data_IF_692338194796
#
_entry.id   IF_692338194796
#
_cell.length_a   1.000
_cell.length_b   1.000
_cell.length_c   1.000
_cell.angle_alpha   90.00
_cell.angle_beta   90.00
_cell.angle_gamma   90.00
#
_symmetry.space_group_name_H-M   'P 1'
#
loop_
_entity.id
_entity.type
_entity.pdbx_description
1 polymer ?
#
# COMPACT_ATOMS: atom_id res chain seq x y z
N UNK A 1 4.20 -51.61 -10.20
CA UNK A 1 4.78 -51.88 -9.67
C UNK A 1 6.56 -52.00 -10.43
N UNK A 2 6.50 -52.16 -11.33
CA UNK A 2 7.74 -52.58 -12.02
C UNK A 2 8.15 -50.91 -12.59
N UNK A 3 7.39 -49.31 -12.58
CA UNK A 3 7.84 -48.04 -12.33
C UNK A 3 7.83 -47.48 -11.14
N UNK A 4 7.67 -48.17 -9.81
CA UNK A 4 7.85 -48.04 -8.65
C UNK A 4 9.10 -47.95 -8.15
N UNK A 5 10.12 -49.15 -8.76
CA UNK A 5 11.69 -49.04 -8.34
C UNK A 5 11.89 -48.17 -9.18
N UNK A 6 11.94 -47.77 -10.08
CA UNK A 6 12.58 -46.81 -11.32
C UNK A 6 12.53 -45.20 -10.58
N UNK A 7 11.39 -45.24 -9.60
CA UNK A 7 11.55 -43.77 -8.89
C UNK A 7 12.42 -43.66 -8.08
N UNK A 8 12.84 -44.11 -7.36
CA UNK A 8 13.53 -44.60 -6.14
C UNK A 8 15.06 -44.07 -6.53
N UNK A 9 15.56 -44.55 -7.47
CA UNK A 9 16.87 -43.71 -8.17
C UNK A 9 16.79 -42.51 -8.84
N UNK A 10 15.58 -41.62 -9.28
CA UNK A 10 15.46 -40.56 -9.85
C UNK A 10 14.96 -39.37 -8.73
N UNK A 11 15.83 -38.38 -8.24
CA UNK A 11 15.47 -37.45 -7.48
C UNK A 11 14.21 -36.65 -8.24
N UNK A 12 13.11 -36.48 -8.61
CA UNK A 12 11.94 -35.78 -8.87
C UNK A 12 10.79 -35.50 -7.86
N UNK A 13 10.88 -34.25 -7.44
CA UNK A 13 9.69 -33.80 -6.66
C UNK A 13 8.23 -33.76 -7.52
N UNK A 14 9.09 -33.37 -8.54
CA UNK A 14 7.48 -33.67 -9.57
C UNK A 14 6.69 -34.85 -10.11
N UNK A 15 7.35 -36.00 -9.65
CA UNK A 15 6.78 -37.38 -9.68
C UNK A 15 6.01 -36.92 -8.49
N UNK A 16 6.34 -37.20 -7.15
CA UNK A 16 5.53 -37.11 -5.99
C UNK A 16 4.43 -36.39 -5.89
N UNK A 17 4.93 -34.61 -6.56
CA UNK A 17 3.84 -33.52 -6.90
C UNK A 17 2.23 -34.46 -7.72
N UNK A 18 2.74 -35.13 -8.82
CA UNK A 18 1.86 -35.07 -9.79
C UNK A 18 0.87 -36.60 -9.29
N UNK A 19 1.55 -37.81 -8.24
CA UNK A 19 1.17 -38.49 -7.50
C UNK A 19 0.31 -37.93 -6.75
N UNK A 20 0.79 -37.70 -5.31
CA UNK A 20 -0.27 -36.40 -4.25
C UNK A 20 -1.12 -35.60 -5.07
N UNK A 21 -1.17 -35.15 -6.07
CA UNK A 21 -2.21 -34.44 -6.79
C UNK A 21 -3.20 -35.35 -7.37
N UNK A 22 -2.76 -36.57 -8.24
CA UNK A 22 -3.72 -37.65 -8.69
C UNK A 22 -4.40 -38.48 -8.07
N UNK A 23 -3.72 -38.96 -6.36
CA UNK A 23 -3.93 -39.53 -5.44
C UNK A 23 -5.32 -38.40 -4.66
N UNK A 24 -5.31 -37.43 -5.18
CA UNK A 24 -6.03 -36.54 -4.18
C UNK A 24 -7.73 -36.59 -5.32
N UNK A 25 -7.50 -36.38 -6.84
CA UNK A 25 -8.25 -36.49 -7.44
C UNK A 25 -8.80 -38.02 -7.54
N UNK A 26 -8.42 -39.08 -6.88
CA UNK A 26 -9.13 -40.32 -6.97
C UNK A 26 -9.77 -40.62 -5.84
N UNK A 27 -9.48 -39.73 -4.52
CA UNK A 27 -9.83 -39.91 -3.22
C UNK A 27 -10.75 -38.76 -2.89
N UNK A 28 -11.52 -38.19 -3.97
CA UNK A 28 -12.57 -36.88 -4.05
C UNK A 28 -13.51 -38.06 -4.45
N UNK A 29 -13.25 -39.00 -5.74
CA UNK A 29 -14.43 -39.72 -6.26
C UNK A 29 -14.75 -41.01 -5.63
N UNK A 30 -14.36 -41.22 -4.44
CA UNK A 30 -14.04 -42.90 -3.89
C UNK A 30 -14.75 -42.73 -2.71
N UNK A 31 -15.42 -43.33 -1.99
CA UNK A 31 -15.80 -43.61 -0.17
C UNK A 31 -14.63 -43.89 0.38
N UNK A 32 -14.16 -43.21 1.38
CA UNK A 32 -12.67 -43.39 1.82
C UNK A 32 -12.54 -44.90 2.43
N UNK A 33 -13.54 -45.55 2.62
CA UNK A 33 -13.54 -46.87 2.86
C UNK A 33 -13.70 -47.99 2.02
N UNK A 34 -13.38 -47.84 1.09
CA UNK A 34 -13.66 -49.10 -0.04
C UNK A 34 -11.82 -48.66 -0.74
N UNK A 35 -10.71 -47.54 -0.34
CA UNK A 35 -9.67 -47.89 -0.59
C UNK A 35 -8.70 -48.52 0.78
N UNK A 36 -9.66 -48.31 1.99
CA UNK A 36 -8.97 -48.91 3.33
C UNK A 36 -8.91 -50.26 2.93
N UNK A 37 -9.39 -51.21 1.88
CA UNK A 37 -8.98 -52.55 1.72
C UNK A 37 -8.12 -52.48 1.10
N UNK A 38 -7.79 -51.74 0.17
CA UNK A 38 -6.57 -51.77 -0.90
C UNK A 38 -5.40 -52.04 0.01
N UNK A 39 -4.44 -53.35 -0.56
CA UNK A 39 -3.53 -53.73 0.39
C UNK A 39 -2.12 -53.05 0.21
N UNK A 40 -1.80 -52.38 -0.57
CA UNK A 40 -0.83 -51.21 -1.21
C UNK A 40 -1.05 -49.63 -0.57
N UNK A 41 -2.49 -49.54 -0.11
CA UNK A 41 -2.69 -48.24 0.35
C UNK A 41 -2.34 -48.57 1.97
N UNK A 42 -2.76 -49.46 2.26
CA UNK A 42 -2.15 -49.73 3.65
C UNK A 42 -0.98 -50.02 3.88
N UNK A 43 0.23 -50.20 3.46
CA UNK A 43 1.52 -49.83 2.99
C UNK A 43 1.91 -48.70 2.85
N UNK A 44 1.11 -47.44 2.10
CA UNK A 44 1.81 -46.66 2.03
C UNK A 44 1.44 -45.91 3.48
N UNK A 45 0.00 -45.75 3.79
CA UNK A 45 -0.35 -45.40 5.33
C UNK A 45 0.71 -45.93 6.63
N UNK A 46 0.71 -47.18 6.44
CA UNK A 46 1.98 -47.48 7.68
C UNK A 46 3.21 -46.84 7.20
N UNK A 47 3.50 -47.05 5.80
CA UNK A 47 4.87 -45.83 6.23
C UNK A 47 5.13 -44.46 6.05
N UNK A 48 3.90 -43.83 6.15
CA UNK A 48 3.96 -42.20 6.59
C UNK A 48 3.32 -42.07 8.35
N UNK A 49 2.47 -43.07 8.71
CA UNK A 49 2.54 -43.12 10.20
C UNK A 49 3.63 -43.85 10.85
N UNK A 50 4.99 -44.35 10.41
CA UNK A 50 6.20 -44.59 10.46
C UNK A 50 6.97 -43.22 10.49
N UNK A 51 6.92 -42.93 9.56
CA UNK A 51 7.35 -41.50 9.12
C UNK A 51 7.08 -40.41 10.13
N UNK A 52 5.67 -40.56 10.28
CA UNK A 52 5.29 -39.27 11.68
C UNK A 52 5.90 -39.84 13.22
N UNK A 53 5.98 -40.81 13.38
CA UNK A 53 6.38 -41.42 14.87
C UNK A 53 7.77 -41.28 14.95
N UNK A 54 8.47 -41.14 14.18
CA UNK A 54 10.44 -40.59 13.49
C UNK A 54 10.42 -39.12 13.65
N UNK A 55 8.90 -38.58 13.57
CA UNK A 55 9.35 -36.81 13.04
C UNK A 55 9.96 -36.43 14.83
N UNK A 56 10.49 -35.32 14.68
CA UNK A 56 11.21 -34.69 16.25
C UNK A 56 10.11 -34.15 17.40
N UNK A 57 9.39 -33.66 17.04
CA UNK A 57 8.04 -33.19 18.00
C UNK A 57 6.66 -32.99 17.55
N UNK A 58 6.00 -33.17 18.29
CA UNK A 58 4.81 -33.45 18.56
C UNK A 58 3.34 -32.16 17.23
N UNK A 59 4.34 -31.40 17.37
CA UNK A 59 3.98 -30.17 16.61
C UNK A 59 4.69 -30.57 14.98
N UNK A 60 5.46 -31.34 14.72
CA UNK A 60 6.00 -31.89 13.17
C UNK A 60 4.98 -32.70 12.72
N UNK A 61 4.72 -33.93 13.81
CA UNK A 61 3.80 -34.74 13.45
C UNK A 61 2.65 -33.77 13.13
N UNK A 62 1.89 -33.01 13.49
CA UNK A 62 0.71 -32.83 13.12
C UNK A 62 0.57 -31.73 11.69
N UNK A 63 1.80 -31.16 11.92
CA UNK A 63 2.10 -30.63 10.41
C UNK A 63 1.91 -31.60 9.19
N UNK A 64 2.91 -32.51 9.22
CA UNK A 64 2.41 -33.64 8.54
C UNK A 64 1.58 -34.51 8.68
N UNK A 65 0.15 -34.73 9.48
CA UNK A 65 -0.76 -35.47 9.30
C UNK A 65 -1.60 -34.40 8.36
N UNK A 66 -0.84 -33.51 8.57
CA UNK A 66 -2.52 -31.85 7.81
C UNK A 66 -1.91 -32.25 6.58
N UNK A 67 -0.71 -32.11 6.20
CA UNK A 67 -0.53 -32.30 4.91
C UNK A 67 -0.77 -33.50 4.11
N UNK A 68 -0.89 -34.51 5.06
CA UNK A 68 -1.00 -36.12 4.21
C UNK A 68 -2.98 -36.52 4.58
N UNK A 69 -3.27 -35.27 5.12
CA UNK A 69 -4.72 -35.44 5.00
C UNK A 69 -5.26 -36.30 5.70
N UNK A 70 -4.60 -36.94 6.87
CA UNK A 70 -4.89 -37.61 7.89
C UNK A 70 -5.64 -37.16 8.64
N UNK A 71 -6.73 -36.54 8.94
CA UNK A 71 -7.96 -36.10 9.56
C UNK A 71 -7.44 -36.86 11.00
N UNK A 72 -7.79 -37.83 11.59
CA UNK A 72 -8.12 -38.26 12.66
C UNK A 72 -7.03 -38.00 13.48
N UNK A 73 -5.82 -38.21 12.66
CA UNK A 73 -4.73 -38.37 13.57
C UNK A 73 -4.26 -36.78 14.19
N UNK A 74 -4.81 -35.81 12.71
CA UNK A 74 -4.04 -34.67 13.00
C UNK A 74 -5.47 -33.96 14.48
N UNK A 75 -5.94 -34.21 14.77
CA UNK A 75 -7.13 -33.99 15.74
C UNK A 75 -6.70 -34.85 17.06
N UNK A 76 -6.37 -35.75 17.46
CA UNK A 76 -5.38 -36.26 18.31
C UNK A 76 -4.25 -35.76 18.43
N UNK A 77 -3.60 -35.42 17.65
CA UNK A 77 -2.40 -34.75 18.08
C UNK A 77 -2.69 -33.09 18.57
N UNK A 78 -3.35 -32.94 17.59
CA UNK A 78 -4.24 -31.08 18.26
C UNK A 78 -4.64 -31.28 19.76
N UNK A 79 -5.49 -32.30 19.85
CA UNK A 79 -6.08 -32.03 21.01
C UNK A 79 -4.90 -33.15 22.59
N UNK A 80 -4.26 -33.55 22.03
CA UNK A 80 -3.14 -33.69 23.11
C UNK A 80 -1.93 -32.65 23.18
N UNK A 81 -1.91 -31.48 22.08
CA UNK A 81 -1.13 -30.24 21.90
C UNK A 81 -1.71 -29.44 22.72
N UNK A 82 -3.19 -29.20 22.68
CA UNK A 82 -3.82 -28.51 23.56
C UNK A 82 -3.93 -28.95 25.13
N UNK A 83 -3.93 -30.14 25.03
CA UNK A 83 -3.69 -30.88 26.67
C UNK A 83 -2.35 -30.06 27.29
N UNK A 84 -1.38 -30.31 26.48
CA UNK A 84 0.12 -30.32 27.31
C UNK A 84 0.48 -29.10 27.26
N UNK A 85 -0.06 -28.00 26.22
CA UNK A 85 0.30 -26.70 26.02
C UNK A 85 -0.55 -25.69 26.89
N UNK A 86 -0.77 -25.32 28.07
CA UNK A 86 -1.51 -23.63 28.40
C UNK A 86 -1.12 -22.52 27.92
N UNK A 87 -1.69 -21.93 27.85
CA UNK A 87 -1.42 -20.43 26.99
C UNK A 87 -0.41 -19.81 27.18
N UNK A 88 0.37 -20.08 28.48
CA UNK A 88 1.42 -19.48 28.30
C UNK A 88 3.11 -20.03 28.21
N UNK A 89 2.74 -21.47 27.04
CA UNK A 89 3.84 -21.99 26.90
C UNK A 89 4.03 -22.38 25.49
N UNK A 90 3.37 -21.40 24.79
CA UNK A 90 3.89 -21.03 23.28
C UNK A 90 5.51 -20.56 23.14
N UNK A 91 5.99 -19.84 24.00
CA UNK A 91 7.93 -19.43 24.01
C UNK A 91 8.45 -20.50 23.73
N UNK A 92 8.36 -21.98 24.00
CA UNK A 92 9.63 -23.03 23.31
C UNK A 92 9.07 -23.56 22.25
N UNK A 93 7.68 -23.41 22.01
CA UNK A 93 7.52 -23.81 20.44
C UNK A 93 8.17 -22.26 19.81
N UNK A 94 8.48 -20.98 19.67
CA UNK A 94 8.85 -20.17 18.83
C UNK A 94 10.28 -20.62 18.53
N UNK A 95 10.88 -20.93 19.41
CA UNK A 95 12.42 -21.25 19.81
C UNK A 95 12.80 -22.48 18.62
N UNK A 96 11.70 -23.10 18.42
CA UNK A 96 11.68 -24.00 17.19
C UNK A 96 12.18 -23.73 15.42
N UNK A 97 13.21 -24.09 15.39
CA UNK A 97 13.77 -23.79 14.05
C UNK A 97 12.55 -23.85 12.96
N UNK A 98 11.94 -25.09 13.04
CA UNK A 98 10.83 -25.36 11.70
C UNK A 98 9.55 -23.94 11.78
N UNK A 99 8.97 -24.14 12.96
CA UNK A 99 8.30 -23.29 13.45
C UNK A 99 8.72 -21.71 12.99
N UNK A 100 10.07 -21.15 12.76
CA UNK A 100 10.42 -20.40 12.78
C UNK A 100 10.45 -20.16 11.20
N UNK A 101 10.39 -21.00 10.57
CA UNK A 101 10.50 -21.24 8.94
C UNK A 101 9.31 -20.94 8.27
N UNK A 102 8.62 -21.54 9.23
CA UNK A 102 6.92 -21.62 8.94
C UNK A 102 6.06 -20.41 8.84
N UNK A 103 6.75 -19.85 9.88
CA UNK A 103 6.28 -18.09 10.02
C UNK A 103 7.05 -17.09 9.28
N UNK A 104 8.01 -17.36 8.59
CA UNK A 104 8.70 -16.72 7.85
C UNK A 104 8.64 -16.94 6.41
N UNK A 105 7.92 -18.40 5.98
CA UNK A 105 7.21 -18.23 4.97
C UNK A 105 5.92 -17.76 4.77
N UNK A 106 5.44 -17.71 5.39
CA UNK A 106 4.01 -17.04 6.27
C UNK A 106 3.72 -15.37 5.47
N UNK A 107 4.99 -15.30 6.37
CA UNK A 107 5.35 -13.27 6.37
C UNK A 107 5.78 -13.19 4.96
N UNK A 108 6.18 -13.86 4.10
CA UNK A 108 6.83 -14.02 2.70
C UNK A 108 6.00 -13.91 1.83
N UNK A 109 4.90 -15.00 2.32
CA UNK A 109 3.52 -15.24 1.28
C UNK A 109 2.80 -13.83 1.50
N UNK A 110 2.72 -13.19 2.81
CA UNK A 110 1.91 -12.11 2.94
C UNK A 110 2.49 -10.64 2.41
N UNK A 111 3.54 -11.08 2.11
CA UNK A 111 4.64 -9.54 1.19
C UNK A 111 3.90 -9.09 0.42
N UNK A 112 3.78 -10.29 -0.27
CA UNK A 112 3.42 -9.89 -2.16
C UNK A 112 1.83 -9.81 -2.42
N UNK A 113 1.30 -9.92 -1.18
CA UNK A 113 -0.54 -9.31 -1.50
C UNK A 113 -0.80 -8.09 -0.96
N UNK A 114 -1.91 -7.47 -1.61
CA UNK A 114 -3.01 -6.69 -1.44
C UNK A 114 -3.02 -6.08 0.28
N UNK A 115 -2.79 -5.00 0.68
CA UNK A 115 -2.84 -4.98 2.48
C UNK A 115 -5.01 -5.19 2.20
N UNK A 116 -5.01 -5.67 3.23
CA UNK A 116 -6.20 -6.47 3.75
C UNK A 116 -6.89 -6.35 5.09
N UNK A 117 -7.95 -6.36 5.84
CA UNK A 117 -7.99 -6.42 6.75
C UNK A 117 -8.25 -8.08 7.30
N UNK A 118 -8.33 -8.54 6.34
CA UNK A 118 -8.16 -10.38 7.14
C UNK A 118 -7.41 -10.13 6.94
N UNK A 119 -6.19 -9.61 6.24
CA UNK A 119 -4.24 -10.17 6.51
C UNK A 119 -3.68 -9.32 8.06
N UNK A 120 -4.69 -8.00 8.06
CA UNK A 120 -4.06 -7.58 9.44
C UNK A 120 -4.58 -8.39 10.61
N UNK A 121 -6.11 -8.98 10.34
CA UNK A 121 -6.48 -10.11 11.92
C UNK A 121 -5.17 -11.08 12.10
N UNK A 122 -5.06 -12.03 10.44
CA UNK A 122 -4.20 -13.11 10.61
C UNK A 122 -2.98 -12.71 11.31
N UNK A 123 -2.36 -11.91 10.64
CA UNK A 123 -1.02 -11.12 11.18
C UNK A 123 -0.72 -10.91 12.62
N UNK A 124 -2.07 -10.25 13.62
CA UNK A 124 -1.95 -10.04 14.90
C UNK A 124 -2.49 -11.71 15.59
N UNK A 125 -2.91 -12.04 15.11
CA UNK A 125 -3.46 -13.81 15.45
C UNK A 125 -1.83 -14.52 15.61
N UNK A 126 -1.23 -14.33 14.60
CA UNK A 126 0.26 -15.19 14.51
C UNK A 126 1.18 -14.48 14.99
N UNK A 127 0.56 -13.38 15.81
CA UNK A 127 2.02 -12.70 16.64
C UNK A 127 2.94 -11.71 15.66
N UNK A 128 2.80 -11.33 14.26
CA UNK A 128 3.28 -11.09 13.47
C UNK A 128 3.47 -9.31 13.58
N UNK A 129 4.37 -8.64 14.73
CA UNK A 129 3.43 -7.58 15.30
C UNK A 129 4.59 -6.19 13.75
N UNK A 130 5.23 -6.76 13.61
CA UNK A 130 5.71 -5.89 12.82
C UNK A 130 4.62 -5.43 11.53
N UNK A 131 4.54 -6.83 11.11
CA UNK A 131 3.36 -6.96 9.58
C UNK A 131 2.02 -6.42 9.76
N UNK A 132 1.99 -6.31 11.39
CA UNK A 132 0.47 -5.92 11.65
C UNK A 132 0.89 -4.33 11.80
N UNK A 133 1.58 -3.86 12.46
CA UNK A 133 1.90 -2.06 11.87
C UNK A 133 1.76 -2.06 10.62
N UNK A 134 2.76 -2.42 9.92
CA UNK A 134 2.59 -2.08 8.42
C UNK A 134 1.53 -2.19 7.69
N UNK A 135 0.59 -3.46 8.25
CA UNK A 135 -0.91 -3.20 7.51
C UNK A 135 -1.66 -2.35 8.43
N UNK A 136 -1.83 -1.98 9.69
CA UNK A 136 -2.36 -0.72 10.06
C UNK A 136 -2.08 0.66 9.65
N UNK A 137 -1.04 0.79 9.23
CA UNK A 137 -0.46 2.22 8.65
C UNK A 137 -1.11 2.33 7.37
N UNK A 138 -1.09 1.16 6.49
CA UNK A 138 -1.76 0.97 5.13
C UNK A 138 -3.35 1.10 4.92
N UNK A 139 -3.77 0.43 5.78
CA UNK A 139 -5.37 0.16 5.96
C UNK A 139 -5.72 1.84 6.42
N UNK A 140 -4.63 2.13 7.34
CA UNK A 140 -5.16 3.74 7.91
C UNK A 140 -4.95 4.89 6.60
N UNK A 141 -3.94 4.71 5.95
CA UNK A 141 -3.52 5.02 4.35
C UNK A 141 -4.88 5.75 3.79
N UNK A 142 -5.88 4.22 3.40
CA UNK A 142 -6.88 3.90 2.56
C UNK A 142 -8.00 3.93 3.37
N UNK A 143 -8.19 4.39 4.51
CA UNK A 143 -9.24 3.99 5.08
C UNK A 143 -11.11 3.75 4.83
N UNK A 144 -10.57 4.36 3.42
CA UNK A 144 -12.26 4.69 2.92
C UNK A 144 -12.58 3.34 2.15
N UNK A 145 -11.12 2.72 2.08
CA UNK A 145 -11.58 2.09 0.67
C UNK A 145 -11.55 0.45 1.44
N UNK A 146 -11.27 0.13 2.75
CA UNK A 146 -11.06 -1.15 3.35
C UNK A 146 -12.51 -1.30 4.13
N UNK A 147 -13.06 -2.68 4.29
CA UNK A 147 -14.34 -2.93 5.27
C UNK A 147 -13.67 -3.57 6.30
N UNK A 148 -14.00 -2.63 7.34
CA UNK A 148 -13.49 -3.05 8.79
C UNK A 148 -14.87 -3.27 9.77
N UNK A 149 -16.06 -4.12 9.11
CA UNK A 149 -16.70 -4.72 9.86
C UNK A 149 -15.92 -5.77 10.20
N UNK A 150 -15.04 -6.58 10.05
CA UNK A 150 -14.55 -7.81 10.64
C UNK A 150 -13.66 -7.55 12.19
N UNK A 151 -13.14 -5.89 12.02
CA UNK A 151 -12.30 -5.63 13.31
C UNK A 151 -13.37 -5.60 14.39
N UNK A 152 -14.54 -5.62 14.50
CA UNK A 152 -15.10 -5.21 15.45
C UNK A 152 -14.97 -6.32 16.31
N UNK A 153 -14.67 -7.61 16.05
CA UNK A 153 -14.28 -8.85 16.82
C UNK A 153 -12.86 -8.42 17.25
N UNK A 154 -12.05 -7.42 16.93
CA UNK A 154 -10.70 -7.49 17.17
C UNK A 154 -10.52 -6.04 17.53
N UNK A 155 -11.25 -5.20 18.59
CA UNK A 155 -11.11 -3.93 19.52
C UNK A 155 -10.14 -3.31 19.32
N UNK A 156 -8.73 -3.95 19.62
CA UNK A 156 -7.42 -3.58 19.76
C UNK A 156 -7.23 -3.40 18.09
N UNK A 157 -7.00 -4.66 17.20
CA UNK A 157 -6.57 -3.42 15.99
C UNK A 157 -7.57 -2.83 15.44
N UNK A 158 -8.83 -2.57 15.58
CA UNK A 158 -9.82 -1.11 15.11
C UNK A 158 -9.20 0.19 15.40
N UNK A 159 -9.07 -0.08 16.79
CA UNK A 159 -8.14 0.93 17.59
C UNK A 159 -6.90 1.48 16.88
N UNK A 160 -6.61 1.01 16.71
CA UNK A 160 -5.16 1.09 16.53
C UNK A 160 -5.35 1.62 14.74
N UNK A 161 -5.87 0.81 14.05
CA UNK A 161 -6.80 1.70 13.11
C UNK A 161 -7.14 2.64 13.08
N UNK A 162 -7.96 3.25 13.46
CA UNK A 162 -8.74 4.31 13.79
C UNK A 162 -8.43 5.42 14.11
N UNK A 163 -6.93 5.15 15.31
CA UNK A 163 -5.79 6.20 15.84
C UNK A 163 -4.90 6.24 14.49
N UNK A 164 -4.14 5.70 13.98
CA UNK A 164 -3.38 5.85 13.28
C UNK A 164 -3.82 7.05 11.56
N UNK A 165 -5.40 6.97 11.55
CA UNK A 165 -6.54 7.47 10.29
C UNK A 165 -6.03 8.86 10.92
N UNK A 166 -7.11 9.09 12.30
CA UNK A 166 -7.32 10.19 13.07
C UNK A 166 -5.86 10.93 13.16
N UNK A 167 -4.77 10.41 13.26
CA UNK A 167 -3.85 11.44 13.24
C UNK A 167 -3.58 11.78 11.79
N UNK A 168 -3.44 11.14 11.03
CA UNK A 168 -3.24 11.68 9.53
C UNK A 168 -4.05 12.18 8.93
N UNK A 169 -5.76 12.44 9.38
CA UNK A 169 -6.42 13.50 9.05
C UNK A 169 -6.42 14.88 9.76
N UNK A 170 -5.39 14.59 10.79
CA UNK A 170 -5.52 15.88 11.52
C UNK A 170 -4.01 16.72 11.10
N UNK A 171 -2.82 15.80 10.52
CA UNK A 171 -2.13 16.17 9.54
C UNK A 171 -2.48 16.89 8.56
N UNK A 172 -3.48 16.08 7.44
CA UNK A 172 -3.72 16.60 6.51
C UNK A 172 -4.65 17.56 6.65
N UNK A 173 -5.61 18.15 7.69
CA UNK A 173 -6.29 19.07 8.35
C UNK A 173 -5.40 20.12 8.20
N UNK A 174 -3.84 20.43 8.95
CA UNK A 174 -3.21 21.13 8.85
C UNK A 174 -2.48 21.70 7.44
N UNK A 175 -1.96 20.75 7.05
CA UNK A 175 -1.84 21.09 5.25
C UNK A 175 -2.81 21.72 4.74
N UNK A 176 -3.58 21.54 4.55
CA UNK A 176 -4.76 22.30 4.04
C UNK A 176 -4.91 23.56 4.52
N UNK A 177 -4.75 23.97 5.76
CA UNK A 177 -4.89 25.05 6.33
C UNK A 177 -3.91 26.13 6.12
N UNK A 178 -2.52 25.58 5.78
CA UNK A 178 -1.57 26.14 5.61
C UNK A 178 -1.22 26.55 3.85
N UNK A 179 -2.09 26.14 3.36
CA UNK A 179 -2.18 25.99 1.81
C UNK A 179 -3.31 27.03 1.49
N UNK A 180 -4.27 27.00 2.94
CA UNK A 180 -5.66 28.24 2.11
C UNK A 180 -5.06 29.48 2.67
N UNK A 181 -3.75 29.83 3.85
CA UNK A 181 -3.20 30.74 4.34
C UNK A 181 -2.28 31.50 3.00
N UNK A 182 -1.40 30.32 2.03
CA UNK A 182 -0.56 31.01 0.86
C UNK A 182 -1.79 31.34 -0.08
N UNK A 183 -2.37 30.20 -0.13
CA UNK A 183 -3.74 30.95 -1.15
C UNK A 183 -3.96 32.46 -1.23
N UNK A 184 -4.64 32.48 0.20
CA UNK A 184 -5.01 33.51 0.75
C UNK A 184 -3.77 35.30 0.33
N UNK A 185 -2.67 34.71 0.72
CA UNK A 185 -1.12 35.69 0.70
C UNK A 185 -1.35 35.78 -1.02
N UNK A 186 -1.72 35.10 -1.47
CA UNK A 186 -0.90 35.11 -3.07
C UNK A 186 -2.05 35.91 -3.88
N UNK A 187 -3.46 35.86 -3.77
CA UNK A 187 -4.59 36.72 -3.87
C UNK A 187 -4.46 37.88 -3.65
N UNK A 188 -3.65 38.13 -2.14
CA UNK A 188 -3.74 39.69 -1.98
C UNK A 188 -2.47 40.61 -2.91
N UNK A 189 -1.58 39.94 -2.92
CA UNK A 189 -0.77 40.11 -3.87
C UNK A 189 -1.35 40.64 -5.33
N UNK A 190 -1.81 39.78 -5.66
CA UNK A 190 -2.48 39.58 -7.00
C UNK A 190 -3.39 40.95 -7.45
N UNK A 191 -3.88 41.35 -6.48
CA UNK A 191 -4.90 42.07 -6.31
C UNK A 191 -4.13 43.79 -5.90
N UNK A 192 -3.01 43.62 -5.24
CA UNK A 192 -2.24 44.70 -5.08
C UNK A 192 -1.32 44.98 -6.90
N UNK A 193 -0.81 43.47 -7.29
CA UNK A 193 -0.16 44.16 -8.25
C UNK A 193 -1.25 44.47 -9.90
N UNK A 194 -2.48 43.89 -9.44
CA UNK A 194 -3.82 44.45 -10.53
C UNK A 194 -4.00 45.74 -10.48
N UNK A 195 -4.03 46.51 -8.96
CA UNK A 195 -4.43 47.83 -8.51
C UNK A 195 -2.67 48.85 -9.51
N UNK A 196 -1.15 48.22 -8.64
CA UNK A 196 -0.86 48.96 -9.42
C UNK A 196 -0.44 48.94 -11.15
N UNK A 197 -0.95 48.03 -12.01
CA UNK A 197 -1.02 47.77 -13.19
C UNK A 197 -1.91 48.61 -13.60
N UNK A 198 -3.20 48.68 -12.89
CA UNK A 198 -3.98 49.93 -13.37
C UNK A 198 -3.43 51.38 -13.43
N UNK A 199 -2.95 51.46 -12.13
CA UNK A 199 -2.40 52.82 -11.95
C UNK A 199 -0.88 53.25 -13.11
N UNK A 200 -0.14 51.89 -14.24
CA UNK A 200 0.41 52.45 -14.92
C UNK A 200 -0.75 52.77 -16.25
N UNK A 201 -1.52 51.81 -16.19
CA UNK A 201 -2.57 52.55 -17.31
C UNK A 201 -3.08 53.92 -17.66
N UNK A 202 -3.59 54.08 -15.89
CA UNK A 202 -4.10 55.77 -16.10
C UNK A 202 -3.31 56.75 -16.34
N UNK A 203 -1.66 56.19 -15.91
CA UNK A 203 -0.07 57.22 -16.17
C UNK A 203 -0.14 57.34 -17.78
N UNK A 204 -0.07 56.26 -17.95
CA UNK A 204 0.12 55.68 -19.96
C UNK A 204 -1.00 56.83 -20.64
N UNK A 205 -2.12 57.00 -20.14
CA UNK A 205 -3.16 57.62 -20.89
C UNK A 205 -2.70 58.97 -20.73
N UNK A 206 -2.82 59.77 -19.17
CA UNK A 206 -1.68 60.90 -19.25
C UNK A 206 -1.35 61.29 -20.05
N UNK A 207 -0.19 60.84 -19.84
CA UNK A 207 1.14 60.93 -20.99
C UNK A 207 0.61 61.17 -22.53
N UNK A 208 -0.01 60.08 -22.92
CA UNK A 208 -0.70 60.02 -24.42
C UNK A 208 -1.21 61.57 -24.45
N UNK A 209 -2.22 61.67 -23.59
CA UNK A 209 -2.84 63.11 -23.19
C UNK A 209 -2.84 64.56 -23.20
N UNK A 210 -1.08 64.17 -22.59
CA UNK A 210 -0.66 65.40 -22.94
C UNK A 210 0.40 65.62 -24.53
N UNK A 211 1.25 64.44 -24.52
CA UNK A 211 1.49 64.15 -25.85
C UNK A 211 0.66 65.30 -27.34
N UNK A 212 -0.50 64.65 -26.87
CA UNK A 212 -1.61 65.30 -28.15
C UNK A 212 -1.99 66.31 -27.85
N UNK A 213 -1.86 66.97 -26.76
CA UNK A 213 -1.92 69.14 -26.36
C UNK A 213 -0.42 69.54 -26.75
N UNK A 214 0.42 69.05 -26.22
CA UNK A 214 2.50 69.36 -26.86
C UNK A 214 1.77 69.44 -27.78
N UNK A 215 1.90 68.43 -28.82
CA UNK A 215 1.52 68.48 -30.40
C UNK A 215 0.67 69.62 -31.35
N UNK A 216 -0.66 69.89 -30.55
CA UNK A 216 -1.38 70.37 -30.84
C UNK A 216 -1.25 72.03 -31.04
N UNK A 217 -0.28 72.83 -29.73
CA UNK A 217 -0.05 73.74 -29.23
C UNK A 217 0.87 74.22 -30.18
N UNK A 218 2.10 73.57 -30.20
CA UNK A 218 3.45 73.43 -31.32
C UNK A 218 2.73 73.94 -32.85
N UNK A 219 1.82 72.74 -33.20
CA UNK A 219 1.16 72.69 -34.73
C UNK A 219 0.40 74.26 -34.32
N UNK A 220 0.23 75.03 -33.76
CA UNK A 220 -0.62 76.47 -33.93
C UNK A 220 0.42 77.09 -34.30
N UNK A 221 1.85 77.40 -33.82
CA UNK A 221 3.05 78.22 -34.08
C UNK A 221 3.53 77.72 -35.51
N UNK A 222 3.06 77.56 -36.21
CA UNK A 222 3.52 77.65 -37.66
C UNK A 222 5.16 77.72 -38.58
N UNK A 223 5.80 78.02 -37.37
CA UNK A 223 7.18 78.34 -37.65
C UNK A 223 8.15 76.83 -37.97
N UNK A 224 9.03 76.94 -38.64
CA UNK A 224 9.92 75.81 -39.08
C UNK A 224 10.48 75.14 -37.56
N UNK A 225 10.63 76.31 -36.75
CA UNK A 225 11.30 75.79 -35.15
C UNK A 225 9.95 74.95 -34.71
N UNK A 226 8.73 75.55 -34.67
CA UNK A 226 7.95 74.70 -34.20
C UNK A 226 7.29 73.26 -34.59
N UNK A 227 8.12 72.96 -35.64
CA UNK A 227 7.91 71.94 -36.25
C UNK A 227 9.02 70.86 -35.95
N UNK A 228 10.24 71.23 -35.70
CA UNK A 228 11.51 70.78 -34.97
C UNK A 228 11.21 70.21 -33.19
N UNK A 229 10.87 71.61 -32.65
CA UNK A 229 10.26 71.41 -31.33
C UNK A 229 9.27 69.91 -31.03
N UNK A 230 7.97 69.85 -32.23
CA UNK A 230 6.97 68.96 -32.20
C UNK A 230 7.59 67.90 -32.21
N UNK A 231 8.56 67.07 -33.11
CA UNK A 231 9.41 66.44 -33.09
C UNK A 231 10.57 65.85 -32.17
N UNK A 232 11.09 66.63 -31.42
CA UNK A 232 11.60 66.95 -30.18
C UNK A 232 10.85 66.02 -29.25
N UNK A 233 9.74 66.54 -28.74
CA UNK A 233 8.81 66.29 -27.79
C UNK A 233 8.05 64.96 -28.29
N UNK A 234 7.55 64.80 -29.40
CA UNK A 234 7.71 63.48 -29.51
C UNK A 234 8.26 62.06 -29.15
N UNK A 235 9.33 62.42 -29.61
CA UNK A 235 10.75 61.65 -29.12
C UNK A 235 10.64 61.17 -27.63
N UNK A 236 10.57 62.50 -27.36
CA UNK A 236 11.16 62.30 -25.99
C UNK A 236 9.76 61.91 -25.08
N UNK A 237 8.71 61.87 -25.43
CA UNK A 237 7.48 61.15 -24.96
C UNK A 237 7.40 59.91 -25.49
N UNK A 238 7.52 59.28 -26.85
CA UNK A 238 7.35 58.12 -27.09
C UNK A 238 8.43 57.02 -26.54
N UNK A 239 9.83 57.74 -25.73
CA UNK A 239 10.76 56.55 -25.36
C UNK A 239 10.42 56.43 -24.02
N UNK A 240 9.78 57.80 -23.23
CA UNK A 240 8.99 57.70 -22.05
C UNK A 240 8.05 56.78 -21.99
N UNK A 241 7.13 56.43 -22.86
CA UNK A 241 6.11 55.24 -23.35
C UNK A 241 6.91 53.66 -23.13
N UNK A 242 7.32 53.75 -23.95
CA UNK A 242 8.35 52.62 -24.15
C UNK A 242 9.35 52.08 -22.92
N UNK A 243 9.50 52.81 -22.33
CA UNK A 243 10.10 52.46 -20.93
C UNK A 243 9.14 51.74 -19.91
N UNK A 244 7.82 52.49 -20.47
CA UNK A 244 6.81 51.81 -19.66
C UNK A 244 6.31 50.85 -19.84
N UNK A 245 6.41 50.43 -21.11
CA UNK A 245 5.85 49.10 -21.36
C UNK A 245 6.95 47.62 -21.21
N UNK A 246 8.18 47.69 -20.49
CA UNK A 246 9.14 46.57 -20.90
C UNK A 246 8.94 46.38 -19.04
#
# INVERSE_FOLDING_TARGET
VSRLILAEECSLPKLHGWFVERLAKELDKHNFESLRSHPDLHMAVALCASTLEDAPSSVARLLLAKEYGLTEWSDRLADGIAKEFDKHDLEPLRAHADLRMAVARCASMLEDAPPSVARLVLADECGLTEWRDKLVEHIAEEFDKHDLEPLKAHVDLLMAVVSRASARFSEQGKEIELLAEQGAELRAELLANRARLQEIRELQARVHEIRNLACNDIRRDRSQDGQLLCDYVWRGLTEIAQAMEG
#
